data_IF_137008665938
#
_entry.id   IF_137008665938
#
_cell.length_a   1.000
_cell.length_b   1.000
_cell.length_c   1.000
_cell.angle_alpha   90.00
_cell.angle_beta   90.00
_cell.angle_gamma   90.00
#
_symmetry.space_group_name_H-M   'P 1'
#
loop_
_entity.id
_entity.type
_entity.pdbx_description
1 polymer ?
#
# COMPACT_ATOMS: atom_id res chain seq x y z
N UNK A 1 29.41 -44.62 6.30
CA UNK A 1 29.31 -44.53 4.77
C UNK A 1 28.91 -43.32 4.63
N UNK A 2 29.71 -42.05 4.21
CA UNK A 2 28.94 -41.12 4.37
C UNK A 2 28.64 -40.65 2.88
N UNK A 3 27.69 -40.27 2.61
CA UNK A 3 27.06 -39.82 1.30
C UNK A 3 28.04 -38.78 0.63
N UNK A 4 28.72 -39.17 -0.62
CA UNK A 4 29.26 -38.18 -1.68
C UNK A 4 28.27 -37.33 -2.20
N UNK A 5 27.57 -36.43 -2.15
CA UNK A 5 26.63 -35.92 -2.69
C UNK A 5 27.28 -34.93 -4.08
N UNK A 6 27.71 -35.55 -5.34
CA UNK A 6 28.20 -34.74 -6.53
C UNK A 6 26.94 -33.55 -6.96
N UNK A 7 27.35 -32.86 -6.62
CA UNK A 7 26.52 -31.26 -7.31
C UNK A 7 26.86 -30.92 -8.45
N UNK A 8 26.38 -30.90 -9.92
CA UNK A 8 26.51 -30.54 -10.63
C UNK A 8 26.58 -28.91 -10.70
N UNK A 9 27.04 -28.02 -11.24
CA UNK A 9 27.26 -26.81 -11.80
C UNK A 9 25.89 -26.17 -12.36
N UNK A 10 25.11 -26.90 -13.29
CA UNK A 10 23.61 -26.30 -13.60
C UNK A 10 22.84 -26.81 -12.73
N UNK A 11 22.67 -27.47 -11.53
CA UNK A 11 22.07 -27.95 -10.61
C UNK A 11 22.38 -26.87 -9.23
N UNK A 12 23.90 -26.11 -9.23
CA UNK A 12 23.69 -25.31 -8.55
C UNK A 12 23.29 -24.13 -8.35
N UNK A 13 23.73 -23.64 -10.24
CA UNK A 13 23.13 -22.70 -10.92
C UNK A 13 21.57 -21.93 -10.83
N UNK A 14 20.99 -23.48 -10.80
CA UNK A 14 19.59 -23.70 -10.57
C UNK A 14 19.16 -23.27 -9.45
N UNK A 15 19.71 -23.56 -7.96
CA UNK A 15 19.29 -23.31 -6.74
C UNK A 15 19.52 -22.03 -6.44
N UNK A 16 20.78 -21.49 -6.95
CA UNK A 16 20.93 -20.02 -6.83
C UNK A 16 19.81 -19.01 -7.58
N UNK A 17 19.23 -19.31 -8.38
CA UNK A 17 18.41 -18.65 -9.44
C UNK A 17 17.10 -18.28 -8.60
N UNK A 18 16.79 -19.63 -7.80
CA UNK A 18 15.02 -19.78 -7.17
C UNK A 18 15.99 -19.14 -5.78
N UNK A 19 16.70 -18.95 -5.15
CA UNK A 19 16.85 -18.04 -4.38
C UNK A 19 16.82 -16.72 -4.35
N UNK A 20 17.69 -16.37 -5.46
CA UNK A 20 17.47 -14.96 -5.38
C UNK A 20 16.66 -14.11 -6.60
N UNK A 21 15.62 -15.05 -6.71
CA UNK A 21 14.03 -14.56 -7.17
C UNK A 21 13.33 -14.02 -6.14
N UNK A 22 13.41 -15.10 -5.06
CA UNK A 22 12.85 -14.68 -3.69
C UNK A 22 13.01 -13.35 -2.91
N UNK A 23 13.64 -12.57 -3.53
CA UNK A 23 14.33 -11.64 -2.43
C UNK A 23 13.77 -10.27 -3.28
N UNK A 24 12.72 -9.95 -3.59
CA UNK A 24 12.38 -8.78 -4.70
C UNK A 24 10.81 -8.24 -3.51
N UNK A 25 11.23 -8.80 -2.33
CA UNK A 25 9.94 -7.92 -0.78
C UNK A 25 10.44 -6.01 -1.40
N UNK A 26 9.39 -5.74 -1.71
CA UNK A 26 9.15 -4.37 -1.84
C UNK A 26 9.70 -3.57 -0.84
N UNK A 27 10.82 -2.55 -1.60
CA UNK A 27 11.22 -1.77 -0.61
C UNK A 27 10.00 -1.32 0.58
N UNK A 28 9.84 -1.50 2.07
CA UNK A 28 8.76 -1.00 2.50
C UNK A 28 9.53 1.07 2.65
N UNK A 29 8.33 1.52 1.73
CA UNK A 29 8.61 2.81 1.63
C UNK A 29 8.43 3.77 3.19
N UNK A 30 9.05 4.64 3.92
CA UNK A 30 9.23 5.29 4.89
C UNK A 30 9.25 7.01 4.59
N UNK A 31 8.21 7.62 5.08
CA UNK A 31 8.55 9.19 4.98
C UNK A 31 8.57 9.54 6.13
N UNK A 32 9.84 10.34 5.94
CA UNK A 32 10.23 11.12 7.37
C UNK A 32 9.52 12.29 7.86
N UNK A 33 9.12 12.11 8.93
CA UNK A 33 7.99 13.44 8.97
C UNK A 33 8.80 14.91 9.15
N UNK A 34 10.18 14.79 9.35
CA UNK A 34 10.91 16.41 9.41
C UNK A 34 11.03 16.54 8.47
N UNK A 35 10.45 15.64 7.31
CA UNK A 35 10.73 16.55 6.16
C UNK A 35 9.74 17.55 5.71
N UNK A 36 8.74 18.08 6.13
CA UNK A 36 7.97 19.18 6.28
C UNK A 36 7.73 19.67 7.69
N UNK A 37 8.59 19.03 8.84
CA UNK A 37 8.52 19.97 9.88
C UNK A 37 8.52 21.85 9.36
N UNK A 38 7.16 22.92 9.49
CA UNK A 38 7.14 23.95 9.90
C UNK A 38 6.83 24.27 7.95
N UNK A 39 6.51 23.20 7.48
CA UNK A 39 5.62 23.46 6.07
C UNK A 39 3.89 24.33 6.43
N UNK A 40 3.47 25.22 5.83
CA UNK A 40 2.08 25.15 6.27
C UNK A 40 0.68 24.24 5.88
N UNK A 41 1.50 23.32 5.83
CA UNK A 41 0.32 21.85 5.45
C UNK A 41 0.80 20.90 6.64
N UNK A 42 -0.10 21.36 7.48
CA UNK A 42 -0.19 21.18 9.02
C UNK A 42 -0.96 19.60 8.95
N UNK A 43 -0.82 18.64 7.76
CA UNK A 43 -1.06 17.20 7.83
C UNK A 43 0.43 16.38 7.59
N UNK A 44 0.82 16.31 8.61
CA UNK A 44 2.04 14.78 9.14
C UNK A 44 2.11 13.55 7.36
N UNK A 45 3.06 14.41 7.41
CA UNK A 45 3.31 13.07 5.84
C UNK A 45 3.44 11.98 6.37
N UNK A 46 3.65 11.45 7.87
CA UNK A 46 3.95 10.25 8.73
C UNK A 46 2.68 9.47 8.10
N UNK A 47 1.72 10.42 8.00
CA UNK A 47 0.08 9.75 7.89
C UNK A 47 0.50 8.24 6.52
N UNK A 48 1.20 8.57 5.55
CA UNK A 48 1.47 8.01 4.41
C UNK A 48 2.85 6.81 4.49
N UNK A 49 3.01 6.83 5.92
CA UNK A 49 3.49 5.60 6.03
C UNK A 49 2.64 4.71 6.72
N UNK A 50 0.99 4.78 6.74
CA UNK A 50 0.14 3.92 7.00
C UNK A 50 -0.91 3.65 5.58
N UNK A 51 -1.30 2.18 5.59
CA UNK A 51 -1.02 1.84 4.29
C UNK A 51 -2.76 2.20 3.80
N UNK A 52 -3.69 2.87 4.76
CA UNK A 52 -4.78 3.64 4.99
C UNK A 52 -5.42 5.11 4.33
N UNK A 53 -6.48 4.89 3.48
CA UNK A 53 -6.57 6.45 3.42
C UNK A 53 -6.99 7.44 4.21
N UNK A 54 -6.60 8.69 4.03
CA UNK A 54 -7.01 9.55 5.46
C UNK A 54 -7.91 9.46 5.38
N UNK A 55 -8.58 10.33 6.32
CA UNK A 55 -9.99 11.11 6.27
C UNK A 55 -10.40 12.14 5.83
N UNK A 56 -11.38 12.46 5.32
CA UNK A 56 -11.39 13.51 4.73
C UNK A 56 -12.30 13.68 3.17
N UNK A 57 -12.32 14.74 2.27
CA UNK A 57 -12.95 15.11 1.17
C UNK A 57 -12.13 14.48 -0.01
N UNK A 58 -12.99 14.22 -0.65
CA UNK A 58 -12.05 13.32 -1.69
C UNK A 58 -12.92 13.54 -3.29
N UNK A 59 -12.38 14.51 -4.19
CA UNK A 59 -13.22 14.25 -5.66
C UNK A 59 -13.03 12.23 -5.79
N UNK A 60 -14.12 11.78 -6.18
CA UNK A 60 -14.48 10.73 -6.31
C UNK A 60 -15.30 9.75 -8.11
N UNK A 61 -14.77 8.73 -8.48
CA UNK A 61 -16.17 8.17 -9.12
C UNK A 61 -16.30 7.41 -8.37
N UNK A 62 -17.81 6.70 -8.65
CA UNK A 62 -18.50 5.65 -7.85
C UNK A 62 -18.98 4.75 -8.84
N UNK A 63 -18.30 3.99 -8.50
CA UNK A 63 -18.81 2.78 -9.06
C UNK A 63 -19.50 1.68 -8.54
N UNK A 64 -20.99 1.55 -8.72
CA UNK A 64 -21.66 -0.11 -8.12
C UNK A 64 -21.97 -1.05 -9.23
N UNK A 65 -21.59 -2.25 -8.58
CA UNK A 65 -21.91 -3.97 -9.52
C UNK A 65 -20.77 -3.13 -10.88
N UNK A 66 -19.63 -2.34 -10.66
CA UNK A 66 -18.62 -2.67 -11.91
C UNK A 66 -19.13 -1.67 -13.04
N UNK A 67 -20.52 -0.68 -12.68
CA UNK A 67 -20.79 0.56 -13.71
C UNK A 67 -20.75 1.81 -13.01
N UNK A 68 -20.49 2.33 -13.70
CA UNK A 68 -19.90 4.08 -13.51
C UNK A 68 -21.37 4.74 -13.12
N UNK A 69 -21.50 5.37 -12.02
CA UNK A 69 -22.62 5.68 -11.08
C UNK A 69 -23.22 7.13 -11.18
N UNK A 70 -21.91 7.70 -10.81
CA UNK A 70 -21.52 8.98 -10.80
C UNK A 70 -20.03 9.76 -11.01
N UNK A 71 -19.36 10.15 -11.95
CA UNK A 71 -18.09 10.93 -11.77
C UNK A 71 -17.78 11.91 -11.16
N UNK A 72 -16.39 11.87 -10.51
CA UNK A 72 -15.91 13.32 -9.86
C UNK A 72 -16.94 14.29 -8.94
N UNK A 73 -17.46 12.82 -8.06
CA UNK A 73 -18.25 13.74 -7.28
C UNK A 73 -17.55 14.24 -5.56
N UNK A 74 -17.67 15.30 -4.86
CA UNK A 74 -17.44 15.26 -3.50
C UNK A 74 -17.78 14.22 -2.68
N UNK A 75 -16.57 13.01 -2.27
CA UNK A 75 -17.69 12.03 -1.09
C UNK A 75 -16.33 11.99 -0.27
N UNK A 76 -16.89 12.88 1.29
CA UNK A 76 -16.54 12.88 2.74
C UNK A 76 -16.28 11.09 2.81
N UNK A 77 -14.36 10.80 3.05
CA UNK A 77 -14.39 9.52 3.90
C UNK A 77 -14.01 9.49 5.64
N UNK A 78 -15.04 9.04 6.41
CA UNK A 78 -15.00 9.12 7.91
C UNK A 78 -13.96 7.55 8.23
N UNK A 79 -13.03 7.72 9.58
CA UNK A 79 -12.94 7.00 9.74
C UNK A 79 -13.52 5.89 10.93
N UNK A 80 -13.53 4.95 10.70
CA UNK A 80 -14.95 4.02 11.59
C UNK A 80 -14.23 3.97 13.17
N UNK A 81 -13.09 3.71 13.13
CA UNK A 81 -12.10 4.21 14.90
C UNK A 81 -10.57 4.83 14.45
N UNK A 82 -9.71 5.12 15.25
CA UNK A 82 -8.79 5.47 15.14
C UNK A 82 -7.70 4.10 14.47
N UNK A 83 -7.27 4.06 13.25
CA UNK A 83 -6.21 3.64 12.71
C UNK A 83 -6.68 2.39 11.74
N UNK A 84 -8.24 2.77 11.21
CA UNK A 84 -9.13 1.73 10.78
C UNK A 84 -9.28 2.34 9.58
N UNK A 85 -9.76 1.01 8.79
CA UNK A 85 -9.81 1.82 7.19
C UNK A 85 -11.13 2.94 7.06
N UNK A 86 -10.57 3.97 6.35
CA UNK A 86 -11.77 4.90 6.36
C UNK A 86 -13.24 4.81 4.88
N UNK A 87 -14.43 4.68 5.34
CA UNK A 87 -15.74 4.44 4.88
C UNK A 87 -16.12 5.90 3.89
N UNK A 88 -17.19 5.71 3.26
CA UNK A 88 -17.54 6.85 2.27
C UNK A 88 -19.07 7.27 2.82
N UNK A 89 -18.94 8.34 3.09
CA UNK A 89 -20.49 8.90 3.77
C UNK A 89 -21.16 9.21 2.50
N UNK A 90 -22.04 8.30 1.93
CA UNK A 90 -22.99 8.24 0.84
C UNK A 90 -24.28 9.02 1.18
N UNK A 91 -24.76 10.22 0.80
CA UNK A 91 -26.06 10.76 0.91
C UNK A 91 -26.83 9.48 0.40
N UNK A 92 -28.11 9.34 1.07
CA UNK A 92 -29.47 8.95 0.92
C UNK A 92 -30.41 9.73 -0.17
N UNK A 93 -30.60 9.05 -1.46
CA UNK A 93 -31.04 9.26 -2.41
C UNK A 93 -32.71 8.49 -2.16
#
# INVERSE_FOLDING_TARGET
MSPTINLNHKSLALLIAIVCSGSAQGEEYYFDPALLQGATYGQNIARFNEQQTPSGDYLADVYVNGTLVTSSTNIRFNAVKEGQQTEPCLPYR
#
